data_IF_798696655421
#
_entry.id   IF_798696655421
#
_cell.length_a   1.000
_cell.length_b   1.000
_cell.length_c   1.000
_cell.angle_alpha   90.00
_cell.angle_beta   90.00
_cell.angle_gamma   90.00
#
_symmetry.space_group_name_H-M   'P 1'
#
loop_
_entity.id
_entity.type
_entity.pdbx_description
1 polymer ?
#
# COMPACT_ATOMS: atom_id res chain seq x y z
N UNK A 1 -0.60 -1.14 11.72
CA UNK A 1 -0.27 -2.43 12.58
C UNK A 1 0.21 -3.40 12.30
N UNK A 2 -0.47 -4.03 10.97
CA UNK A 2 -0.01 -5.18 10.39
C UNK A 2 1.32 -5.52 9.89
N UNK A 3 2.04 -4.21 8.96
CA UNK A 3 3.43 -4.55 8.19
C UNK A 3 4.36 -4.69 9.22
N UNK A 4 4.29 -3.37 10.12
CA UNK A 4 5.34 -3.57 11.36
C UNK A 4 5.82 -5.28 12.05
N UNK A 5 4.67 -6.01 12.09
CA UNK A 5 4.40 -7.34 11.93
C UNK A 5 5.24 -8.25 11.28
N UNK A 6 5.68 -7.82 10.10
CA UNK A 6 6.40 -8.48 9.06
C UNK A 6 8.01 -7.45 9.00
N UNK A 7 8.36 -6.69 10.08
CA UNK A 7 8.97 -5.97 9.46
C UNK A 7 9.21 -4.98 8.43
N UNK A 8 8.38 -4.50 8.05
CA UNK A 8 7.92 -3.49 6.78
C UNK A 8 6.93 -2.52 7.31
N UNK A 9 6.88 -2.28 8.42
CA UNK A 9 6.27 -1.05 8.98
C UNK A 9 7.19 0.31 8.44
N UNK A 10 5.62 1.11 8.16
CA UNK A 10 6.44 2.28 7.90
C UNK A 10 7.45 3.06 9.09
N UNK A 11 8.43 3.52 9.01
CA UNK A 11 8.97 4.72 10.28
C UNK A 11 8.57 6.10 10.41
N UNK A 12 8.22 6.38 11.19
CA UNK A 12 7.66 7.45 12.09
C UNK A 12 7.41 8.41 10.85
N UNK A 13 8.85 9.15 10.70
CA UNK A 13 9.46 10.18 9.52
C UNK A 13 9.00 10.00 8.27
N UNK A 14 8.95 8.72 7.98
CA UNK A 14 8.78 8.13 6.65
C UNK A 14 7.34 9.07 6.13
N UNK A 15 7.44 9.34 4.57
CA UNK A 15 6.57 9.97 3.81
C UNK A 15 5.26 8.55 3.16
N UNK A 16 4.60 8.90 2.56
CA UNK A 16 3.69 7.72 2.27
C UNK A 16 4.08 7.33 0.66
N UNK A 17 4.96 8.19 -0.17
CA UNK A 17 5.83 8.05 -0.81
C UNK A 17 6.95 6.73 -0.99
N UNK A 18 7.69 7.64 0.03
CA UNK A 18 8.85 6.88 0.59
C UNK A 18 8.79 5.41 1.37
N UNK A 19 7.59 5.30 1.74
CA UNK A 19 7.45 3.83 2.20
C UNK A 19 6.12 2.70 1.17
N UNK A 20 6.18 3.34 0.25
CA UNK A 20 5.51 2.77 -1.17
C UNK A 20 6.78 2.34 -1.68
N UNK A 21 7.86 3.40 -2.29
CA UNK A 21 8.75 2.83 -2.94
C UNK A 21 9.56 1.79 -2.20
N UNK A 22 9.76 1.97 -1.05
CA UNK A 22 10.77 0.79 -0.20
C UNK A 22 9.09 -1.01 0.32
N UNK A 23 8.05 -0.48 -0.17
CA UNK A 23 7.28 -1.62 -0.57
C UNK A 23 7.55 -2.39 -1.34
N UNK A 24 7.31 -1.51 -2.93
CA UNK A 24 7.53 -1.79 -4.20
C UNK A 24 8.78 -2.22 -4.44
N UNK A 25 9.89 -2.13 -4.07
CA UNK A 25 11.16 -2.76 -4.16
C UNK A 25 11.35 -3.95 -3.53
N UNK A 26 10.67 -4.56 -2.24
CA UNK A 26 10.46 -5.49 -1.41
C UNK A 26 9.28 -6.82 -2.60
N UNK A 27 8.46 -6.19 -3.28
CA UNK A 27 7.12 -7.23 -3.75
C UNK A 27 7.40 -6.24 -5.36
N UNK A 28 8.07 -6.13 -5.94
CA UNK A 28 8.04 -5.50 -7.35
C UNK A 28 6.44 -6.41 -8.28
N UNK A 29 6.13 -6.70 -8.27
CA UNK A 29 4.97 -7.96 -8.39
C UNK A 29 3.97 -7.58 -7.75
N UNK A 30 3.99 -6.41 -7.38
CA UNK A 30 2.65 -5.95 -6.64
C UNK A 30 3.32 -4.15 -6.39
N UNK A 31 3.86 -3.91 -7.53
CA UNK A 31 4.11 -2.05 -7.66
C UNK A 31 3.15 -1.42 -7.91
N UNK A 32 2.34 -1.71 -9.09
CA UNK A 32 1.04 -1.00 -9.19
C UNK A 32 -0.37 -1.11 -8.29
N UNK A 33 -0.12 -2.48 -7.38
CA UNK A 33 -0.99 -1.97 -6.25
C UNK A 33 -0.62 -1.21 -5.44
N UNK A 34 0.25 -0.95 -5.08
CA UNK A 34 1.14 -0.05 -4.25
C UNK A 34 1.14 1.30 -4.26
N UNK A 35 1.49 1.44 -5.38
CA UNK A 35 1.17 2.86 -6.15
C UNK A 35 -0.15 3.16 -6.13
N UNK A 36 -1.32 2.29 -6.84
CA UNK A 36 -2.62 2.77 -6.45
C UNK A 36 -2.89 2.70 -5.18
N UNK A 37 -2.86 2.05 -4.28
CA UNK A 37 -3.01 2.30 -2.80
C UNK A 37 -2.62 3.64 -2.14
N UNK A 38 -1.21 4.08 -2.09
CA UNK A 38 -0.69 5.29 -2.14
C UNK A 38 -1.26 6.25 -2.51
N UNK A 39 -1.52 6.76 -3.91
CA UNK A 39 -2.50 7.39 -4.46
C UNK A 39 -3.94 7.56 -3.84
N UNK A 40 -4.48 6.98 -3.88
CA UNK A 40 -5.82 7.22 -3.10
C UNK A 40 -5.57 6.99 -1.47
N UNK A 41 -4.90 6.79 -0.88
CA UNK A 41 -4.08 6.79 0.86
C UNK A 41 -3.93 8.96 0.18
N UNK A 42 -2.94 9.25 -0.43
CA UNK A 42 -3.05 10.61 -0.59
C UNK A 42 -4.06 11.23 -1.09
N UNK A 43 -4.93 11.04 -1.54
CA UNK A 43 -6.06 11.91 -2.40
C UNK A 43 -7.15 12.14 -0.81
N UNK A 44 -7.14 10.46 0.01
CA UNK A 44 -8.20 10.55 0.78
C UNK A 44 -7.37 11.80 2.44
N UNK A 45 -6.18 11.52 2.51
CA UNK A 45 -5.61 12.50 3.67
C UNK A 45 -5.51 13.51 3.16
N UNK A 46 -4.62 14.21 1.82
CA UNK A 46 -4.18 15.11 1.78
C UNK A 46 -4.97 15.75 0.59
N UNK A 47 -6.15 15.55 -0.38
CA UNK A 47 -6.92 15.98 -1.04
C UNK A 47 -7.99 17.14 -0.73
N UNK A 48 -8.54 18.03 -1.40
CA UNK A 48 -9.49 18.58 -1.41
C UNK A 48 -10.93 18.11 -1.27
N UNK A 49 -10.98 17.23 -2.06
CA UNK A 49 -11.82 15.93 -2.01
C UNK A 49 -11.63 14.65 -1.99
N UNK A 50 -12.91 13.52 -1.47
CA UNK A 50 -12.72 12.18 -0.89
C UNK A 50 -12.22 11.31 -2.58
N UNK A 51 -11.42 10.28 -2.43
CA UNK A 51 -11.73 9.26 -3.66
C UNK A 51 -13.21 9.46 -3.84
N UNK A 52 -12.77 9.11 -5.58
CA UNK A 52 -14.36 8.32 -6.11
C UNK A 52 -14.67 7.08 -5.96
N UNK A 53 -16.03 6.60 -6.07
CA UNK A 53 -15.93 5.30 -5.77
C UNK A 53 -15.49 3.95 -6.60
N UNK A 54 -14.88 4.67 -8.25
CA UNK A 54 -14.24 3.66 -8.50
C UNK A 54 -12.63 3.88 -8.23
N UNK A 55 -11.97 4.56 -8.01
CA UNK A 55 -10.38 5.20 -6.81
C UNK A 55 -10.87 3.96 -5.58
N UNK A 56 -11.64 4.07 -5.04
CA UNK A 56 -12.21 3.69 -3.89
C UNK A 56 -12.18 1.79 -4.52
N UNK A 57 -12.65 1.45 -5.23
CA UNK A 57 -12.91 0.08 -5.46
C UNK A 57 -11.36 -0.53 -6.22
N UNK A 58 -10.71 0.07 -6.54
CA UNK A 58 -9.21 0.06 -7.42
C UNK A 58 -8.62 -0.40 -6.03
N UNK A 59 -8.39 0.77 -5.22
CA UNK A 59 -8.23 0.65 -3.96
C UNK A 59 -7.98 -0.51 -2.76
N UNK A 60 -9.35 -0.94 -2.98
CA UNK A 60 -9.75 -2.01 -1.89
C UNK A 60 -9.34 -3.72 -2.96
N UNK A 61 -9.28 -3.41 -4.54
CA UNK A 61 -9.02 -4.45 -4.64
C UNK A 61 -7.23 -4.47 -4.76
N UNK A 62 -6.67 -3.75 -4.90
CA UNK A 62 -5.09 -3.80 -4.60
C UNK A 62 -4.46 -4.28 -3.22
N UNK A 63 -5.23 -3.63 -2.30
CA UNK A 63 -5.85 -3.63 -0.63
C UNK A 63 -5.97 -5.78 -0.49
N UNK A 64 -7.13 -6.32 -1.82
CA UNK A 64 -6.74 -7.43 -1.43
C UNK A 64 -5.69 -8.24 -1.82
N UNK A 65 -5.11 -8.27 -2.52
CA UNK A 65 -4.09 -8.38 -3.09
C UNK A 65 -2.79 -8.06 -2.49
N UNK A 66 -2.41 -7.48 -2.10
CA UNK A 66 -1.37 -7.16 -0.75
C UNK A 66 -1.29 -7.59 0.34
N UNK A 67 -2.79 -8.17 0.71
CA UNK A 67 -2.83 -8.71 2.12
C UNK A 67 -2.91 -9.75 1.73
N UNK A 68 -3.05 -10.85 0.89
CA UNK A 68 -2.75 -12.01 0.45
C UNK A 68 -1.56 -12.65 0.34
N UNK A 69 -0.60 -11.69 -0.68
CA UNK A 69 0.95 -11.79 -0.79
C UNK A 69 1.10 -11.56 1.17
N UNK A 70 1.14 -10.86 1.71
CA UNK A 70 1.64 -10.49 2.96
C UNK A 70 1.29 -11.96 4.04
N UNK A 71 -0.47 -12.59 3.58
CA UNK A 71 -0.34 -13.56 4.31
C UNK A 71 -0.21 -14.57 4.25
N UNK A 72 0.45 -15.17 2.56
CA UNK A 72 1.53 -15.93 2.59
C UNK A 72 2.58 -16.42 3.29
N UNK A 73 2.82 -17.60 3.69
CA UNK A 73 4.13 -18.40 4.38
C UNK A 73 5.40 -17.82 3.18
N UNK A 74 6.04 -16.56 3.36
CA UNK A 74 7.19 -16.14 2.35
C UNK A 74 7.70 -17.87 2.66
N UNK A 75 7.59 -18.33 1.27
CA UNK A 75 8.31 -19.63 0.65
C UNK A 75 9.94 -18.92 0.50
N UNK A 76 10.72 -19.16 1.78
CA UNK A 76 12.23 -19.30 1.28
C UNK A 76 12.08 -20.65 0.77
#
# INVERSE_FOLDING_TARGET
>A
QRAAQRGIGRRRSQTPYEYSADLARRLPELNDDISALTGSFVAAEYGPRPPDPVQTSVARRAWGRLRRVLRAPSKQ
#
